data_IF_600676318399
#
_entry.id   IF_600676318399
#
_cell.length_a   1.000
_cell.length_b   1.000
_cell.length_c   1.000
_cell.angle_alpha   90.00
_cell.angle_beta   90.00
_cell.angle_gamma   90.00
#
_symmetry.space_group_name_H-M   'P 1'
#
loop_
_entity.id
_entity.type
_entity.pdbx_description
1 polymer ?
#
# COMPACT_ATOMS: atom_id res chain seq x y z
N UNK A 1 -9.79 17.56 4.09
CA UNK A 1 -9.27 15.95 3.79
C UNK A 1 -10.32 15.35 3.66
N UNK A 2 -10.17 14.41 2.41
CA UNK A 2 -11.79 13.62 2.24
C UNK A 2 -10.94 12.31 1.62
N UNK A 3 -11.45 10.73 1.82
CA UNK A 3 -10.85 9.44 1.01
C UNK A 3 -11.59 8.91 0.46
N UNK A 4 -11.15 8.46 -0.76
CA UNK A 4 -11.71 7.69 -2.18
C UNK A 4 -10.78 6.11 -1.42
N UNK A 5 -11.45 5.11 -2.18
CA UNK A 5 -11.12 3.84 -1.54
C UNK A 5 -10.98 3.21 -2.57
N UNK A 6 -10.17 2.51 -2.88
CA UNK A 6 -10.11 1.70 -4.19
C UNK A 6 -9.70 0.07 -3.75
N UNK A 7 -10.70 -0.91 -4.09
CA UNK A 7 -10.53 -2.54 -3.97
C UNK A 7 -9.20 -3.12 -4.53
N UNK A 8 -8.45 -3.53 -3.60
CA UNK A 8 -7.55 -4.76 -4.20
C UNK A 8 -8.35 -5.93 -4.01
N UNK A 9 -8.69 -6.85 -4.98
CA UNK A 9 -8.73 -8.26 -5.22
C UNK A 9 -8.45 -9.13 -4.96
N UNK A 10 -8.65 -10.22 -4.56
CA UNK A 10 -7.88 -11.85 -4.30
C UNK A 10 -8.07 -12.17 -6.01
N UNK A 11 -6.91 -12.54 -6.65
CA UNK A 11 -6.88 -13.14 -8.11
C UNK A 11 -7.36 -14.54 -7.69
N UNK A 12 -7.59 -15.26 -6.23
CA UNK A 12 -7.82 -16.57 -6.29
C UNK A 12 -9.33 -16.50 -6.59
N UNK A 13 -9.90 -16.01 -5.70
CA UNK A 13 -11.34 -16.15 -5.54
C UNK A 13 -12.47 -14.95 -5.68
N UNK A 14 -11.40 -13.58 -6.00
CA UNK A 14 -12.39 -12.14 -6.67
C UNK A 14 -12.47 -11.53 -5.23
N UNK A 15 -12.52 -12.03 -4.32
CA UNK A 15 -12.66 -11.09 -2.43
C UNK A 15 -11.91 -10.36 -2.91
N UNK A 16 -12.36 -8.94 -1.56
CA UNK A 16 -11.86 -8.20 -0.73
C UNK A 16 -10.54 -8.47 -0.13
N UNK A 17 -9.40 -8.10 -0.63
CA UNK A 17 -8.60 -8.10 0.31
C UNK A 17 -8.32 -6.83 1.05
N UNK A 18 -8.36 -5.98 0.65
CA UNK A 18 -8.54 -4.12 1.30
C UNK A 18 -8.42 -3.59 0.58
N UNK A 19 -9.08 -1.77 0.90
CA UNK A 19 -8.96 -0.66 0.44
C UNK A 19 -7.61 -0.19 0.59
N UNK A 20 -7.13 0.34 -0.90
CA UNK A 20 -6.42 1.58 -0.36
C UNK A 20 -7.15 2.68 -0.39
N UNK A 21 -6.80 3.40 0.71
CA UNK A 21 -7.05 4.44 1.14
C UNK A 21 -6.39 5.71 0.10
N UNK A 22 -7.20 6.58 -0.69
CA UNK A 22 -6.54 6.85 -1.29
C UNK A 22 -6.91 9.03 -0.94
N UNK A 23 -6.30 9.91 -0.47
CA UNK A 23 -6.43 11.29 0.10
C UNK A 23 -7.04 11.87 -1.02
N UNK A 24 -7.84 12.77 -0.80
CA UNK A 24 -8.33 14.27 -1.52
C UNK A 24 -8.38 15.32 -0.78
N UNK A 25 -8.19 16.13 -1.59
CA UNK A 25 -8.54 17.51 -0.83
C UNK A 25 -9.31 18.61 -1.77
N UNK A 26 -10.17 18.96 -0.61
CA UNK A 26 -11.43 19.84 -1.25
C UNK A 26 -11.09 21.27 -1.38
N UNK A 27 -10.57 22.16 -2.34
CA UNK A 27 -10.30 23.43 -2.85
C UNK A 27 -11.64 24.12 -3.17
N UNK A 28 -11.75 25.55 -2.90
CA UNK A 28 -12.69 26.04 -3.68
C UNK A 28 -13.69 25.13 -4.31
N UNK A 29 -14.71 24.00 -3.52
CA UNK A 29 -15.46 23.31 -4.04
C UNK A 29 -15.17 22.03 -4.99
N UNK A 30 -14.02 22.16 -5.84
CA UNK A 30 -13.19 21.04 -6.20
C UNK A 30 -12.57 20.27 -5.63
N UNK A 31 -12.41 18.99 -6.15
CA UNK A 31 -11.94 17.77 -5.59
C UNK A 31 -10.46 17.28 -5.74
N UNK A 32 -9.41 17.93 -5.49
CA UNK A 32 -8.27 17.32 -6.11
C UNK A 32 -7.39 16.20 -5.67
N UNK A 33 -7.21 15.46 -6.63
CA UNK A 33 -6.33 13.76 -5.85
C UNK A 33 -4.96 14.12 -5.44
N UNK A 34 -4.19 13.19 -5.28
CA UNK A 34 -2.98 13.14 -4.67
C UNK A 34 -2.09 13.65 -5.41
N UNK A 35 -2.26 13.42 -6.68
CA UNK A 35 -0.79 13.83 -7.93
C UNK A 35 -0.95 15.15 -8.26
N UNK A 36 -1.95 16.21 -7.56
CA UNK A 36 -2.17 17.57 -7.89
C UNK A 36 -1.88 17.86 -6.38
N UNK A 37 -1.89 17.43 -5.28
CA UNK A 37 -1.47 18.15 -4.37
C UNK A 37 -0.28 17.73 -3.74
N UNK A 38 0.38 16.52 -3.67
CA UNK A 38 1.48 15.83 -2.97
C UNK A 38 2.19 16.60 -3.39
N UNK A 39 3.01 17.09 -4.60
CA UNK A 39 4.23 17.84 -5.30
C UNK A 39 4.02 19.47 -4.17
N UNK A 40 2.98 19.60 -3.83
CA UNK A 40 2.90 20.84 -2.67
C UNK A 40 3.33 20.65 -1.64
N UNK A 41 3.04 19.28 -1.06
CA UNK A 41 3.29 18.89 0.32
C UNK A 41 4.46 18.64 0.36
N UNK A 42 5.55 17.81 -0.49
CA UNK A 42 6.82 17.67 -0.67
C UNK A 42 7.66 19.13 -0.82
N UNK A 43 6.96 20.11 -1.82
CA UNK A 43 7.67 21.73 -1.43
C UNK A 43 7.66 22.43 -0.65
N UNK A 44 7.00 21.86 0.37
CA UNK A 44 6.78 22.45 1.31
C UNK A 44 6.96 21.80 2.69
N UNK A 45 8.01 20.89 2.91
CA UNK A 45 8.35 19.75 3.77
C UNK A 45 6.82 19.63 4.84
N UNK A 46 6.05 19.07 4.03
CA UNK A 46 4.43 18.98 4.90
C UNK A 46 4.23 17.13 4.69
N UNK A 47 5.54 16.52 4.39
CA UNK A 47 5.19 15.03 4.14
C UNK A 47 4.96 14.21 5.83
N UNK A 48 5.55 14.98 6.66
CA UNK A 48 5.26 14.02 7.91
C UNK A 48 3.75 14.69 8.75
N UNK A 49 3.52 15.70 8.59
CA UNK A 49 1.94 16.28 9.47
C UNK A 49 1.56 15.87 8.24
N UNK A 50 1.28 15.54 6.75
CA UNK A 50 0.05 15.08 5.93
C UNK A 50 0.42 13.74 6.24
N UNK A 51 1.25 13.02 6.43
CA UNK A 51 1.02 11.24 6.68
C UNK A 51 0.52 11.16 8.45
N UNK A 52 0.92 11.75 9.30
CA UNK A 52 0.05 12.03 10.54
C UNK A 52 -1.11 12.14 10.78
N UNK A 53 -1.78 13.15 9.58
CA UNK A 53 -2.84 13.78 9.73
C UNK A 53 -3.94 12.48 8.78
N UNK A 54 -3.63 11.57 8.21
CA UNK A 54 -3.83 10.75 7.26
C UNK A 54 -3.93 9.72 8.04
N UNK A 55 -2.83 9.17 8.47
CA UNK A 55 -3.23 8.12 9.60
C UNK A 55 -4.15 8.24 10.82
N UNK A 56 -4.10 9.48 11.37
CA UNK A 56 -5.01 9.91 12.58
C UNK A 56 -6.38 10.19 12.22
N UNK A 57 -7.13 10.03 10.98
CA UNK A 57 -8.10 9.93 10.60
C UNK A 57 -8.76 9.06 9.69
N UNK A 58 -7.84 8.00 9.18
CA UNK A 58 -8.16 6.84 8.94
C UNK A 58 -8.07 5.83 10.27
N UNK A 59 -7.50 6.04 10.98
CA UNK A 59 -7.59 5.78 12.19
C UNK A 59 -8.97 5.85 13.37
N UNK A 60 -9.33 6.98 12.96
CA UNK A 60 -10.89 7.79 13.80
C UNK A 60 -11.90 6.84 12.98
N UNK A 61 -11.54 6.74 11.78
CA UNK A 61 -12.60 6.36 10.13
C UNK A 61 -12.95 4.86 11.28
N UNK A 62 -11.60 3.82 11.09
CA UNK A 62 -12.12 2.91 11.74
C UNK A 62 -12.08 2.34 12.81
N UNK A 63 -12.10 3.23 13.62
CA UNK A 63 -12.90 3.38 15.28
C UNK A 63 -14.38 3.53 15.09
N UNK A 64 -15.12 4.27 14.52
CA UNK A 64 -16.48 4.78 14.57
C UNK A 64 -17.02 3.85 13.95
N UNK A 65 -16.52 2.70 12.81
CA UNK A 65 -17.24 2.03 11.99
C UNK A 65 -17.58 0.36 12.82
N UNK A 66 -18.45 0.41 12.74
CA UNK A 66 -18.99 -1.73 13.57
C UNK A 66 -18.27 -2.50 12.90
N UNK A 67 -17.44 -3.60 13.93
CA UNK A 67 -16.51 -4.95 13.80
C UNK A 67 -16.85 -5.20 12.14
N UNK A 68 -18.19 -5.28 12.11
CA UNK A 68 -18.58 -6.41 10.87
C UNK A 68 -18.50 -5.47 9.54
N UNK A 69 -18.04 -3.99 9.82
CA UNK A 69 -18.07 -3.53 8.75
C UNK A 69 -17.00 -2.97 8.64
N UNK A 70 -15.74 -3.62 9.28
CA UNK A 70 -14.51 -3.11 8.90
C UNK A 70 -13.92 -3.69 7.78
N UNK A 71 -13.10 -3.10 6.83
CA UNK A 71 -12.27 -3.55 5.78
C UNK A 71 -10.59 -3.38 5.68
N UNK A 72 -9.98 -4.01 5.96
CA UNK A 72 -8.55 -3.86 5.87
C UNK A 72 -8.17 -2.09 4.81
N UNK A 73 -7.54 -1.29 5.42
CA UNK A 73 -7.16 -0.25 4.40
C UNK A 73 -5.80 0.25 4.58
N UNK A 74 -4.76 -0.10 3.41
CA UNK A 74 -3.61 0.73 3.02
C UNK A 74 -3.38 2.31 2.88
N UNK A 75 -2.40 2.48 3.56
CA UNK A 75 -1.83 3.78 3.92
C UNK A 75 -0.50 3.83 3.41
N UNK A 76 -0.83 4.89 2.23
CA UNK A 76 0.45 5.44 2.19
C UNK A 76 1.28 5.92 3.21
N UNK A 77 2.81 6.17 3.39
CA UNK A 77 3.66 6.56 3.93
C UNK A 77 4.83 7.49 2.96
N UNK A 78 5.28 8.68 3.46
CA UNK A 78 6.04 9.25 2.56
C UNK A 78 7.72 8.55 2.52
N UNK A 79 8.60 8.70 2.43
CA UNK A 79 10.37 8.20 2.74
C UNK A 79 10.20 9.04 3.38
N UNK A 80 9.81 10.61 3.32
CA UNK A 80 10.62 11.17 4.21
C UNK A 80 9.79 11.22 5.96
N UNK A 81 8.54 10.88 5.62
CA UNK A 81 8.56 10.63 7.05
C UNK A 81 9.27 9.27 7.63
N UNK A 82 9.63 8.17 6.91
CA UNK A 82 9.98 6.51 7.56
C UNK A 82 11.21 7.26 7.83
N UNK A 83 12.09 8.23 7.24
CA UNK A 83 13.53 8.73 7.99
C UNK A 83 13.33 9.32 9.01
N UNK A 84 12.74 9.85 9.62
CA UNK A 84 12.20 10.17 10.81
C UNK A 84 12.03 9.21 12.09
N UNK A 85 12.92 9.22 13.08
CA UNK A 85 12.45 8.39 13.84
C UNK A 85 11.73 8.31 15.02
N UNK A 86 11.54 9.99 15.11
CA UNK A 86 10.30 10.30 15.91
C UNK A 86 9.09 10.27 15.28
N UNK A 87 8.72 10.14 13.97
CA UNK A 87 7.69 9.89 13.33
C UNK A 87 7.66 7.66 13.58
N UNK A 88 8.23 7.71 13.57
CA UNK A 88 8.50 5.86 13.59
C UNK A 88 7.60 5.47 14.67
N UNK A 89 8.42 6.34 15.75
CA UNK A 89 7.57 5.80 17.11
C UNK A 89 6.50 6.89 17.59
N UNK A 90 6.12 7.53 17.05
CA UNK A 90 5.18 8.39 16.81
C UNK A 90 3.76 7.29 16.39
N UNK A 91 4.36 6.99 15.15
CA UNK A 91 3.35 6.00 14.24
C UNK A 91 3.07 4.26 15.22
N UNK A 92 3.81 3.99 15.73
CA UNK A 92 4.18 2.26 16.83
C UNK A 92 3.13 2.90 17.72
N UNK A 93 3.49 4.01 18.71
CA UNK A 93 2.55 4.54 19.44
C UNK A 93 0.88 4.43 19.51
N UNK A 94 0.73 5.03 18.14
CA UNK A 94 -0.36 5.53 18.20
C UNK A 94 -1.39 4.49 17.48
N UNK A 95 -0.91 3.46 16.59
CA UNK A 95 -1.45 2.34 16.46
C UNK A 95 -1.36 1.27 17.94
N UNK A 96 -0.60 1.45 18.55
CA UNK A 96 -0.26 0.27 19.90
C UNK A 96 -1.74 0.95 20.80
N UNK A 97 -2.26 2.11 20.70
CA UNK A 97 -3.09 2.38 21.61
C UNK A 97 -4.68 2.07 21.04
N UNK A 98 -4.22 1.46 19.64
CA UNK A 98 -5.73 1.24 18.94
C UNK A 98 -5.52 0.05 18.52
N UNK A 99 -5.64 -1.36 19.54
CA UNK A 99 -5.18 -2.43 19.19
C UNK A 99 -6.65 -3.61 18.73
N UNK A 100 -7.61 -2.89 18.85
CA UNK A 100 -8.96 -3.23 17.91
C UNK A 100 -9.02 -2.97 16.71
N UNK A 101 -7.96 -1.71 15.87
CA UNK A 101 -8.07 -1.49 15.17
C UNK A 101 -6.74 -2.02 13.89
N UNK A 102 -5.52 -2.11 14.69
CA UNK A 102 -4.60 -2.51 14.51
C UNK A 102 -4.30 -3.79 12.92
N UNK A 103 -5.00 -4.84 13.34
CA UNK A 103 -5.26 -6.09 12.21
C UNK A 103 -5.70 -5.11 11.03
N UNK A 104 -6.81 -4.22 10.43
CA UNK A 104 -7.02 -3.67 9.48
C UNK A 104 -6.24 -2.90 8.82
N UNK A 105 -5.23 -2.14 9.66
CA UNK A 105 -4.04 -0.88 9.19
C UNK A 105 -2.88 -1.97 8.35
N UNK A 106 -3.05 -1.51 7.35
CA UNK A 106 -1.62 -1.72 6.29
C UNK A 106 -0.92 -0.69 5.61
N UNK A 107 0.24 -0.06 5.99
CA UNK A 107 1.45 0.61 6.01
C UNK A 107 2.43 0.71 4.90
N UNK A 108 2.22 1.33 3.49
CA UNK A 108 2.52 1.26 2.31
C UNK A 108 3.96 2.01 2.31
N UNK A 109 4.81 1.80 1.90
CA UNK A 109 6.18 2.80 1.82
C UNK A 109 6.75 2.41 0.12
N UNK A 110 7.60 3.31 -0.44
CA UNK A 110 7.79 3.22 -1.95
C UNK A 110 9.09 2.40 -1.70
N UNK A 111 9.78 1.38 -2.60
CA UNK A 111 10.37 0.90 -2.49
C UNK A 111 12.21 1.30 -2.20
N UNK A 112 11.72 2.81 -3.37
CA UNK A 112 12.94 3.47 -2.92
C UNK A 112 13.68 3.77 -1.03
N UNK A 113 12.67 4.16 -0.35
CA UNK A 113 12.82 4.50 1.20
C UNK A 113 13.18 2.94 1.55
N UNK A 114 13.09 1.72 1.17
CA UNK A 114 13.76 0.68 1.55
C UNK A 114 15.16 0.41 1.52
N UNK A 115 15.65 1.40 0.72
CA UNK A 115 17.33 1.49 0.03
C UNK A 115 17.82 2.35 0.70
N UNK A 116 17.11 4.05 0.93
CA UNK A 116 17.72 4.73 1.27
C UNK A 116 17.98 4.70 3.35
N UNK A 117 17.00 3.62 4.12
CA UNK A 117 16.52 3.99 5.14
C UNK A 117 16.60 2.30 5.82
N UNK A 118 16.98 1.52 5.62
CA UNK A 118 16.72 0.01 5.44
C UNK A 118 16.91 -0.55 7.02
N UNK A 119 17.63 0.44 8.17
CA UNK A 119 17.75 0.40 9.55
C UNK A 119 16.38 0.36 10.29
N UNK A 120 16.29 1.88 9.89
CA UNK A 120 14.57 2.50 10.62
C UNK A 120 13.41 1.65 9.83
N UNK A 121 13.46 1.37 8.44
CA UNK A 121 12.18 0.32 7.85
C UNK A 121 12.21 -0.71 8.29
N UNK A 122 12.96 -1.30 9.05
CA UNK A 122 13.26 -2.32 10.11
C UNK A 122 12.51 -2.28 11.35
N UNK A 123 13.20 -1.56 11.84
CA UNK A 123 12.37 -0.66 13.17
C UNK A 123 10.78 -0.59 12.93
N UNK A 124 10.40 0.43 12.00
CA UNK A 124 9.11 0.55 11.43
C UNK A 124 8.45 -0.79 10.94
N UNK A 125 8.67 -2.23 10.54
CA UNK A 125 8.09 -3.19 10.00
C UNK A 125 8.08 -4.09 11.56
N UNK A 126 9.13 -4.22 12.20
CA UNK A 126 9.09 -5.34 13.44
C UNK A 126 8.20 -4.63 14.96
N UNK A 127 7.71 -2.84 14.59
CA UNK A 127 7.18 -2.09 15.90
C UNK A 127 5.87 -2.49 15.26
N UNK A 128 5.73 -2.10 14.03
CA UNK A 128 3.78 -2.53 13.57
C UNK A 128 3.75 -3.86 13.56
N UNK A 129 4.17 -5.16 13.11
CA UNK A 129 3.86 -6.16 13.49
C UNK A 129 3.94 -6.30 15.02
N UNK A 130 5.00 -5.85 15.89
CA UNK A 130 4.39 -6.56 17.49
C UNK A 130 3.01 -5.55 17.71
N UNK A 131 2.39 -4.71 17.40
CA UNK A 131 1.25 -4.06 17.72
C UNK A 131 -0.01 -4.70 16.24
N UNK A 132 0.42 -5.19 15.98
CA UNK A 132 -0.54 -6.30 14.90
C UNK A 132 -0.89 -5.78 13.63
N UNK A 133 -0.64 -4.32 13.39
CA UNK A 133 -0.40 -3.89 12.11
C UNK A 133 0.67 -4.36 10.87
N UNK A 134 0.63 -3.82 9.96
CA UNK A 134 1.33 -4.37 8.43
C UNK A 134 1.88 -3.39 7.73
N UNK A 135 2.87 -3.69 7.13
CA UNK A 135 3.83 -3.27 6.35
C UNK A 135 3.68 -3.82 4.75
N UNK A 136 3.61 -3.18 3.81
CA UNK A 136 3.75 -3.32 2.52
C UNK A 136 4.88 -2.77 1.52
N UNK A 137 5.48 -2.99 1.28
CA UNK A 137 6.23 -2.15 -0.23
C UNK A 137 5.59 -1.82 -1.43
N UNK A 138 5.42 -0.81 -1.56
CA UNK A 138 4.83 -0.42 -2.98
C UNK A 138 5.82 -0.03 -3.98
N UNK A 139 5.26 0.09 -5.47
CA UNK A 139 5.99 0.86 -6.35
C UNK A 139 7.44 -0.34 -6.75
N UNK A 140 7.16 -1.22 -6.30
CA UNK A 140 8.34 -2.50 -6.23
C UNK A 140 8.95 -2.93 -7.77
N UNK A 141 10.16 -2.65 -8.28
CA UNK A 141 10.69 -3.45 -9.58
C UNK A 141 11.05 -1.72 -10.16
N UNK A 142 10.87 -0.71 -9.53
CA UNK A 142 11.24 0.79 -9.88
C UNK A 142 12.93 0.95 -10.27
N UNK A 143 13.64 0.32 -8.96
CA UNK A 143 14.93 0.38 -8.42
C UNK A 143 15.59 -0.90 -9.53
N UNK A 144 17.32 -0.52 -9.75
CA UNK A 144 17.99 -2.00 -10.26
C UNK A 144 18.54 -2.65 -8.59
N UNK A 145 16.98 -3.20 -8.15
CA UNK A 145 18.12 -3.91 -6.99
C UNK A 145 17.86 -5.46 -7.08
N UNK A 146 19.01 -5.99 -5.82
CA UNK A 146 18.62 -6.86 -5.87
C UNK A 146 17.54 -7.71 -4.69
N UNK A 147 16.87 -8.16 -4.74
CA UNK A 147 15.91 -9.15 -3.57
C UNK A 147 16.59 -9.31 -1.96
N UNK A 148 17.70 -9.13 -2.50
CA UNK A 148 18.38 -9.16 -1.15
C UNK A 148 18.19 -8.18 0.13
N UNK A 149 17.93 -7.24 -0.07
CA UNK A 149 17.60 -6.13 0.81
C UNK A 149 15.75 -6.29 1.81
N UNK A 150 15.31 -7.01 1.28
CA UNK A 150 13.75 -7.97 1.75
C UNK A 150 14.14 -8.74 2.88
N UNK A 151 15.63 -9.39 2.99
CA UNK A 151 16.11 -10.19 3.67
C UNK A 151 15.97 -9.90 5.21
N UNK A 152 15.30 -10.02 5.98
CA UNK A 152 14.83 -10.03 7.45
C UNK A 152 13.84 -9.07 7.54
N UNK A 153 12.74 -8.61 6.79
CA UNK A 153 11.64 -7.64 6.59
C UNK A 153 10.79 -8.54 7.14
N UNK A 154 10.02 -8.66 8.32
CA UNK A 154 8.53 -9.11 8.57
C UNK A 154 7.36 -8.05 7.62
N UNK A 155 7.40 -8.43 5.84
CA UNK A 155 6.48 -7.65 5.34
C UNK A 155 5.01 -8.65 5.16
N UNK A 156 4.51 -7.68 5.25
CA UNK A 156 2.76 -8.05 4.75
C UNK A 156 2.61 -8.67 2.94
N UNK A 157 2.81 -7.79 2.19
CA UNK A 157 2.66 -7.91 1.09
C UNK A 157 3.55 -6.98 -0.07
N UNK A 158 3.89 -6.97 -1.31
CA UNK A 158 4.73 -6.19 -2.21
C UNK A 158 3.65 -6.03 -3.18
N UNK A 159 3.94 -4.66 -3.71
CA UNK A 159 3.06 -3.89 -4.59
C UNK A 159 3.68 -4.11 -5.99
N UNK A 160 4.02 -4.53 -6.87
CA UNK A 160 4.33 -4.43 -8.02
C UNK A 160 3.55 -3.31 -9.16
N UNK A 161 5.01 -2.31 -9.21
CA UNK A 161 4.94 -0.99 -9.63
C UNK A 161 4.22 -1.85 -11.46
N UNK A 162 3.56 -0.61 -11.52
CA UNK A 162 2.89 -0.48 -12.96
C UNK A 162 3.29 -0.60 -14.25
N UNK A 163 4.68 -0.06 -14.32
CA UNK A 163 5.35 -0.44 -15.68
C UNK A 163 5.87 -1.28 -16.40
N UNK A 164 5.73 -2.32 -15.13
CA UNK A 164 5.84 -3.78 -15.04
C UNK A 164 4.56 -4.82 -15.90
N UNK A 165 3.09 -3.92 -15.28
CA UNK A 165 1.81 -4.40 -15.61
C UNK A 165 1.50 -3.82 -16.75
N UNK A 166 1.23 -2.79 -16.99
CA UNK A 166 0.73 -2.03 -18.24
C UNK A 166 0.85 -2.80 -19.78
N UNK A 167 1.67 -3.31 -20.32
CA UNK A 167 1.96 -4.01 -21.37
C UNK A 167 2.25 -5.65 -20.97
N UNK A 168 2.35 -6.18 -19.80
CA UNK A 168 2.42 -7.36 -19.43
C UNK A 168 2.13 -8.78 -20.54
N UNK A 169 1.03 -7.84 -21.23
CA UNK A 169 0.43 -9.24 -22.41
C UNK A 169 1.37 -9.56 -23.37
N UNK A 170 1.97 -8.38 -24.31
CA UNK A 170 3.37 -8.67 -24.92
C UNK A 170 4.10 -8.49 -24.76
N UNK A 171 4.87 -8.52 -23.25
CA UNK A 171 6.51 -8.01 -22.92
C UNK A 171 6.77 -9.51 -22.16
N UNK A 172 7.62 -10.52 -22.69
CA UNK A 172 8.24 -11.42 -22.09
C UNK A 172 9.15 -10.72 -21.06
N UNK A 173 9.79 -10.09 -21.20
CA UNK A 173 10.52 -10.04 -19.83
C UNK A 173 9.94 -9.57 -18.79
N UNK A 174 8.68 -8.51 -18.57
CA UNK A 174 7.91 -8.55 -17.59
C UNK A 174 7.38 -9.32 -17.21
N UNK A 175 6.50 -10.52 -18.09
CA UNK A 175 6.32 -11.42 -17.41
C UNK A 175 6.96 -12.74 -16.49
N UNK A 176 7.79 -12.79 -16.85
CA UNK A 176 9.17 -13.34 -16.62
C UNK A 176 9.99 -12.66 -14.83
N UNK A 177 9.95 -11.30 -15.36
CA UNK A 177 9.83 -10.37 -13.56
C UNK A 177 8.84 -11.09 -12.87
N UNK A 178 7.58 -10.47 -13.23
CA UNK A 178 6.89 -10.80 -12.42
C UNK A 178 6.42 -12.47 -11.64
N UNK A 179 6.64 -13.77 -12.73
CA UNK A 179 6.61 -14.36 -12.09
C UNK A 179 7.68 -15.15 -11.54
N UNK A 180 8.88 -14.47 -11.71
CA UNK A 180 10.25 -14.66 -10.37
C UNK A 180 9.69 -13.93 -8.92
N UNK A 181 9.19 -13.18 -9.57
CA UNK A 181 9.09 -12.30 -7.88
C UNK A 181 7.86 -12.93 -7.40
N UNK A 182 6.94 -13.80 -7.84
CA UNK A 182 5.59 -14.45 -7.19
C UNK A 182 6.48 -15.91 -6.50
N UNK A 183 7.15 -16.11 -7.14
CA UNK A 183 8.19 -17.30 -6.52
C UNK A 183 9.01 -16.91 -5.17
N UNK A 184 9.46 -15.79 -5.51
CA UNK A 184 10.41 -15.14 -3.96
C UNK A 184 9.74 -14.63 -2.93
N UNK A 185 8.44 -13.97 -3.39
CA UNK A 185 8.05 -13.19 -2.57
C UNK A 185 6.88 -14.45 -1.52
N UNK A 186 6.45 -15.46 -2.25
CA UNK A 186 5.59 -16.64 -1.63
C UNK A 186 6.78 -17.84 -0.82
N UNK A 187 8.14 -18.03 -1.03
CA UNK A 187 9.10 -18.69 -0.70
C UNK A 187 9.49 -18.13 0.62
N UNK A 188 8.95 -16.53 0.93
CA UNK A 188 9.17 -15.90 2.18
C UNK A 188 8.26 -15.68 2.90
N UNK A 189 7.03 -16.09 2.42
CA UNK A 189 5.40 -15.71 3.37
C UNK A 189 4.81 -14.01 2.86
N UNK A 190 5.31 -13.75 2.02
CA UNK A 190 5.01 -12.31 1.19
C UNK A 190 3.70 -12.29 0.24
N UNK A 191 3.22 -11.72 0.69
CA UNK A 191 1.88 -11.58 -0.66
C UNK A 191 2.16 -10.69 -1.69
N UNK A 192 2.07 -11.12 -3.14
CA UNK A 192 2.21 -10.26 -3.97
C UNK A 192 0.82 -9.66 -4.47
N UNK A 193 0.70 -8.48 -4.83
CA UNK A 193 -0.02 -7.59 -5.28
C UNK A 193 0.32 -7.08 -6.38
N UNK A 194 -0.57 -6.70 -8.09
CA UNK A 194 -0.05 -5.39 -8.80
C UNK A 194 -1.26 -4.64 -8.58
N UNK A 195 -0.59 -3.11 -9.21
CA UNK A 195 -1.31 -2.00 -9.45
C UNK A 195 -1.73 -1.77 -11.07
N UNK A 196 -2.61 -0.98 -11.42
CA UNK A 196 -2.78 -0.45 -12.46
C UNK A 196 -3.83 -1.74 -13.71
N UNK A 197 -4.07 -2.64 -12.85
CA UNK A 197 -4.68 -3.84 -13.88
C UNK A 197 -5.95 -2.46 -14.49
N UNK A 198 -6.08 -2.38 -15.99
CA UNK A 198 -7.27 -1.69 -16.77
C UNK A 198 -7.93 -2.71 -17.58
N UNK A 199 -7.61 -3.88 -18.10
CA UNK A 199 -7.93 -4.51 -19.09
C UNK A 199 -8.27 -6.50 -18.34
N UNK A 200 -9.16 -6.94 -18.87
CA UNK A 200 -9.71 -8.13 -18.52
C UNK A 200 -8.38 -9.21 -18.66
N UNK A 201 -7.59 -9.26 -19.86
CA UNK A 201 -6.56 -9.76 -20.37
C UNK A 201 -5.30 -9.49 -19.02
N UNK A 202 -5.07 -8.53 -19.03
CA UNK A 202 -3.92 -8.27 -18.00
C UNK A 202 -4.21 -9.20 -16.49
N UNK A 203 -5.63 -9.23 -16.63
CA UNK A 203 -6.35 -10.04 -14.91
C UNK A 203 -6.06 -11.45 -15.25
N UNK A 204 -6.64 -11.82 -16.15
CA UNK A 204 -6.05 -12.87 -16.20
C UNK A 204 -4.98 -13.78 -16.33
N UNK A 205 -4.34 -12.85 -16.77
CA UNK A 205 -2.46 -13.23 -17.19
C UNK A 205 -1.79 -13.49 -15.58
N UNK A 206 -2.52 -12.62 -14.78
CA UNK A 206 -1.58 -11.99 -13.59
C UNK A 206 -2.01 -13.17 -12.60
N UNK A 207 -3.66 -13.53 -12.89
CA UNK A 207 -4.27 -14.93 -11.93
C UNK A 207 -3.73 -16.26 -12.47
N UNK A 208 -3.11 -15.75 -13.89
CA UNK A 208 -2.27 -17.31 -14.28
C UNK A 208 -0.85 -17.62 -13.65
N UNK A 209 -0.39 -16.32 -13.51
CA UNK A 209 0.91 -16.47 -12.71
C UNK A 209 1.02 -16.53 -11.17
N UNK A 210 -0.64 -16.30 -10.76
CA UNK A 210 -0.67 -17.02 -9.17
C UNK A 210 -0.07 -16.20 -8.29
N UNK A 211 -0.56 -14.57 -9.06
CA UNK A 211 -0.24 -13.43 -7.58
C UNK A 211 -1.66 -13.53 -6.95
N UNK A 212 -1.17 -13.25 -5.51
CA UNK A 212 -2.23 -12.61 -4.22
C UNK A 212 -3.53 -11.99 -4.72
N UNK A 213 -2.94 -11.01 -5.01
CA UNK A 213 -4.09 -9.68 -5.61
C UNK A 213 -3.40 -8.71 -6.72
N UNK A 214 -4.73 -7.84 -6.96
CA UNK A 214 -4.70 -6.89 -8.09
C UNK A 214 -5.38 -5.85 -7.78
N UNK A 215 -5.40 -4.36 -7.94
CA UNK A 215 -5.61 -3.29 -8.09
C UNK A 215 -5.54 -2.53 -9.00
N UNK A 216 -6.99 -1.74 -9.73
CA UNK A 216 -6.49 -1.11 -11.13
C UNK A 216 -8.83 -0.75 -11.33
N UNK A 217 -8.59 0.25 -12.55
CA UNK A 217 -9.67 0.35 -13.04
C UNK A 217 -10.62 -0.32 -13.52
N UNK A 218 -9.88 -1.63 -13.73
CA UNK A 218 -10.77 -2.85 -14.50
C UNK A 218 -11.30 -3.18 -13.08
N UNK A 219 -11.04 -3.60 -11.97
CA UNK A 219 -11.24 -4.14 -10.72
C UNK A 219 -12.12 -3.19 -9.56
N UNK A 220 -11.57 -1.82 -9.99
CA UNK A 220 -12.76 -0.97 -9.32
C UNK A 220 -12.07 0.59 -9.33
N UNK A 221 -12.76 1.13 -9.80
CA UNK A 221 -12.34 2.65 -9.68
C UNK A 221 -12.02 3.44 -7.83
N UNK A 222 -11.30 4.11 -7.61
CA UNK A 222 -11.42 4.93 -6.25
C UNK A 222 -12.90 5.80 -6.15
N UNK A 223 -13.59 5.39 -5.12
CA UNK A 223 -14.76 5.88 -4.65
C UNK A 223 -14.96 6.48 -3.21
N UNK A 224 -15.66 7.39 -3.45
CA UNK A 224 -16.13 8.00 -1.82
C UNK A 224 -16.50 6.95 -0.52
N UNK A 225 -16.63 7.10 0.18
CA UNK A 225 -17.10 6.02 0.68
C UNK A 225 -18.44 5.76 1.80
N UNK A 226 -18.89 4.32 0.99
CA UNK A 226 -19.74 3.79 1.21
C UNK A 226 -18.48 2.20 1.58
N UNK A 227 -17.91 2.38 2.59
CA UNK A 227 -17.05 1.09 3.26
C UNK A 227 -18.10 -0.32 3.87
N UNK A 228 -19.17 -0.10 3.13
CA UNK A 228 -20.63 -1.05 3.79
C UNK A 228 -21.03 -1.20 2.47
N UNK A 229 -19.81 -2.53 1.78
CA UNK A 229 -20.70 -3.50 0.51
C UNK A 229 -20.37 -4.98 1.29
#
# INVERSE_FOLDING_TARGET
MEFHYQPVLSCVDQSLMHYEALARIRVGGELLNAGIFIPLVERFDLEEAFDKLTVSALIKRLNDLDVDKRAALAINLSSHSVRNEAFIDWLIDRVSTHKNIAPYLIFEVPELTVRTVHGKLKRLAEGLKEVGAKLSIDHFGTTNSSFGYLSGLPLYSIKVDHSYIRDIQDNLDHQFFVQSLVRIAHSRNILLTAEMVEHQAQWDLLRSFQLDGAQGYYLGEPRSPDLAA
#
